data_IF_435908242381
#
_entry.id   IF_435908242381
#
_cell.length_a   1.000
_cell.length_b   1.000
_cell.length_c   1.000
_cell.angle_alpha   90.00
_cell.angle_beta   90.00
_cell.angle_gamma   90.00
#
_symmetry.space_group_name_H-M   'P 1'
#
loop_
_entity.id
_entity.type
_entity.pdbx_description
1 polymer ?
#
# COMPACT_ATOMS: atom_id res chain seq x y z
N UNK A 1 -12.47 -9.78 10.46
CA UNK A 1 -11.75 -8.15 10.79
C UNK A 1 -10.01 -7.82 10.10
N UNK A 2 -9.09 -9.40 10.20
CA UNK A 2 -8.08 -9.26 9.03
C UNK A 2 -8.43 -8.57 7.53
N UNK A 3 -9.13 -9.35 7.12
CA UNK A 3 -9.72 -8.85 5.37
C UNK A 3 -9.77 -7.37 5.43
N UNK A 4 -11.22 -6.95 6.13
CA UNK A 4 -11.41 -5.59 6.28
C UNK A 4 -10.33 -4.87 6.23
N UNK A 5 -9.43 -4.88 7.42
CA UNK A 5 -8.49 -3.68 7.45
C UNK A 5 -7.87 -3.64 6.27
N UNK A 6 -6.85 -5.23 5.59
CA UNK A 6 -6.50 -5.03 4.30
C UNK A 6 -7.13 -4.20 3.06
N UNK A 7 -8.39 -4.58 2.83
CA UNK A 7 -9.45 -4.03 1.96
C UNK A 7 -9.43 -1.96 2.67
N UNK A 8 -9.86 -1.84 3.91
CA UNK A 8 -9.59 -0.61 4.01
C UNK A 8 -8.04 -0.05 3.50
N UNK A 9 -6.56 -0.46 3.94
CA UNK A 9 -5.53 0.14 3.94
C UNK A 9 -5.56 0.08 1.92
N UNK A 10 -5.77 -1.15 1.65
CA UNK A 10 -5.94 -0.63 -0.22
C UNK A 10 -6.54 0.48 -0.87
N UNK A 11 -8.01 0.16 -0.64
CA UNK A 11 -9.00 1.34 -1.09
C UNK A 11 -7.96 2.87 -0.45
N UNK A 12 -7.66 3.39 0.41
CA UNK A 12 -6.49 4.74 0.63
C UNK A 12 -5.53 4.25 -0.27
N UNK A 13 -4.42 3.29 -0.13
CA UNK A 13 -3.52 3.65 -1.27
C UNK A 13 -4.34 3.58 -2.89
N UNK A 14 -5.43 3.16 -3.35
CA UNK A 14 -5.79 2.85 -4.21
C UNK A 14 -6.32 4.51 -4.89
N UNK A 15 -6.72 5.57 -3.81
CA UNK A 15 -7.40 6.75 -3.43
C UNK A 15 -6.28 7.30 -3.73
N UNK A 16 -4.98 7.23 -3.57
CA UNK A 16 -4.09 7.91 -3.37
C UNK A 16 -3.12 7.89 -4.18
N UNK A 17 -3.25 6.50 -4.93
CA UNK A 17 -2.82 7.16 -6.72
C UNK A 17 -3.77 7.40 -7.65
N UNK A 18 -4.95 7.52 -7.82
CA UNK A 18 -5.79 8.72 -8.08
C UNK A 18 -5.64 10.01 -8.07
N UNK A 19 -5.45 9.90 -6.87
CA UNK A 19 -5.39 11.92 -6.73
C UNK A 19 -4.44 11.80 -7.03
N UNK A 20 -2.67 11.09 -6.82
CA UNK A 20 -1.65 11.60 -7.62
C UNK A 20 -2.09 12.15 -8.87
N UNK A 21 -2.68 11.03 -9.56
CA UNK A 21 -2.52 11.37 -11.45
C UNK A 21 -3.92 11.57 -11.50
N UNK A 22 -3.85 12.51 -10.97
CA UNK A 22 -5.50 13.54 -11.09
C UNK A 22 -4.58 14.86 -11.30
N UNK A 23 -3.78 14.94 -9.83
CA UNK A 23 -3.19 16.24 -9.41
C UNK A 23 -1.97 16.39 -10.67
N UNK A 24 -1.39 15.28 -11.11
CA UNK A 24 -0.68 15.24 -12.29
C UNK A 24 -0.92 15.97 -13.10
N UNK A 25 -2.27 15.42 -14.08
CA UNK A 25 -2.68 16.39 -15.01
C UNK A 25 -3.95 17.11 -14.92
N UNK A 26 -3.57 17.95 -13.91
CA UNK A 26 -4.22 19.34 -13.86
C UNK A 26 -3.37 20.54 -14.39
N UNK A 27 -4.29 21.70 -15.11
CA UNK A 27 -3.60 22.87 -16.14
C UNK A 27 -2.67 23.18 -15.04
N UNK A 28 -2.72 23.28 -13.87
CA UNK A 28 -1.59 23.91 -13.01
C UNK A 28 0.11 23.26 -12.90
N UNK A 29 -0.02 21.95 -12.74
CA UNK A 29 0.93 21.00 -12.80
C UNK A 29 1.64 20.85 -14.51
N UNK A 30 0.73 20.63 -15.34
CA UNK A 30 1.20 20.90 -16.51
C UNK A 30 1.87 22.24 -17.03
N UNK A 31 1.46 23.46 -16.60
CA UNK A 31 1.93 24.89 -16.98
C UNK A 31 3.18 25.16 -15.95
N UNK A 32 3.06 24.55 -14.44
CA UNK A 32 4.13 24.45 -14.18
C UNK A 32 4.67 23.22 -13.22
N UNK A 33 5.77 22.15 -13.68
CA UNK A 33 5.84 21.49 -12.95
C UNK A 33 6.58 21.29 -11.76
N UNK A 34 7.10 22.37 -11.32
CA UNK A 34 7.57 22.73 -10.07
C UNK A 34 7.45 21.86 -9.04
N UNK A 35 5.91 21.28 -9.14
CA UNK A 35 5.52 20.40 -7.80
C UNK A 35 5.25 19.27 -8.04
N UNK A 36 4.98 18.37 -9.15
CA UNK A 36 5.28 17.26 -9.95
C UNK A 36 6.06 16.05 -9.36
N UNK A 37 6.94 16.59 -8.54
CA UNK A 37 8.01 15.44 -8.03
C UNK A 37 6.80 14.77 -6.38
N UNK A 38 6.29 15.93 -5.70
CA UNK A 38 6.18 16.24 -4.41
C UNK A 38 4.84 15.10 -4.42
N UNK A 39 3.88 15.30 -5.42
CA UNK A 39 2.71 14.80 -5.77
C UNK A 39 2.94 13.11 -6.14
N UNK A 40 3.69 13.30 -6.80
CA UNK A 40 4.22 11.88 -7.60
C UNK A 40 4.81 10.61 -6.34
N UNK A 41 5.03 11.18 -5.40
CA UNK A 41 5.18 10.90 -3.60
C UNK A 41 3.90 10.29 -2.98
N UNK A 42 2.56 10.77 -3.15
CA UNK A 42 1.41 11.20 -2.36
C UNK A 42 0.67 9.17 -2.36
N UNK A 43 1.09 8.34 -3.25
CA UNK A 43 0.77 6.95 -2.81
C UNK A 43 1.89 6.53 -1.54
N UNK A 44 3.25 6.86 -1.73
CA UNK A 44 4.22 6.48 -0.94
C UNK A 44 3.55 6.64 0.82
N UNK A 45 3.67 8.25 1.24
CA UNK A 45 2.57 8.45 2.69
C UNK A 45 1.82 7.29 2.47
N UNK A 46 0.85 7.16 2.02
CA UNK A 46 -0.17 6.92 2.19
C UNK A 46 0.00 4.98 2.56
N UNK A 47 0.83 4.36 2.31
CA UNK A 47 2.12 3.29 2.19
C UNK A 47 3.05 3.29 3.95
N UNK A 48 3.23 4.67 3.44
CA UNK A 48 4.06 4.34 5.24
C UNK A 48 2.77 4.99 6.45
N UNK A 49 1.99 5.66 6.19
CA UNK A 49 0.85 6.00 7.31
C UNK A 49 0.17 4.84 7.50
N UNK A 50 -0.15 3.68 6.86
CA UNK A 50 -1.18 2.64 6.89
C UNK A 50 -0.48 1.35 7.22
N UNK A 51 0.93 1.31 6.48
CA UNK A 51 1.68 0.15 7.25
C UNK A 51 1.45 -0.86 8.43
N UNK A 52 1.53 0.26 9.53
CA UNK A 52 1.12 0.51 10.82
C UNK A 52 0.13 -0.68 11.17
N UNK A 53 -1.47 0.24 10.63
CA UNK A 53 -2.14 -0.27 10.88
C UNK A 53 -2.72 -1.86 10.23
N UNK A 54 -2.09 -2.34 9.14
CA UNK A 54 -1.87 -3.27 7.94
C UNK A 54 -1.51 -4.15 8.98
N UNK A 55 -0.02 -3.80 9.65
CA UNK A 55 0.49 -4.82 10.44
C UNK A 55 -0.14 -5.70 11.28
N UNK A 56 -1.35 -4.69 12.19
CA UNK A 56 -1.95 -5.46 13.03
C UNK A 56 -2.89 -6.43 12.27
N UNK A 57 -3.77 -6.14 11.38
CA UNK A 57 -4.43 -7.01 10.59
C UNK A 57 -3.54 -8.33 10.07
N UNK A 58 -2.53 -8.05 9.75
CA UNK A 58 -1.65 -9.58 9.49
C UNK A 58 -0.90 -10.13 10.74
N UNK A 59 -0.41 -9.66 11.71
CA UNK A 59 -0.57 -10.73 13.17
C UNK A 59 -1.71 -11.62 13.05
N UNK A 60 -2.49 -10.74 12.92
CA UNK A 60 -4.01 -11.53 13.53
C UNK A 60 -4.55 -12.33 12.51
N UNK A 61 -3.76 -12.45 11.22
CA UNK A 61 -3.99 -13.48 10.06
C UNK A 61 -3.27 -14.55 10.20
N UNK A 62 -2.14 -14.35 11.20
CA UNK A 62 -0.68 -15.46 11.44
C UNK A 62 -1.16 -16.27 12.60
N UNK A 63 -1.95 -15.68 13.74
CA UNK A 63 -2.68 -16.15 14.63
C UNK A 63 -3.80 -17.00 14.54
N UNK A 64 -4.61 -16.31 13.56
CA UNK A 64 -5.57 -17.60 12.79
C UNK A 64 -5.33 -18.59 11.76
N UNK A 65 -4.69 -18.35 11.25
CA UNK A 65 -3.76 -19.91 10.60
C UNK A 65 -3.19 -20.45 11.46
N UNK A 66 -2.84 -20.54 12.55
CA UNK A 66 -1.63 -21.26 13.73
C UNK A 66 -3.22 -21.92 14.48
N UNK A 67 -4.20 -21.38 14.64
CA UNK A 67 -5.52 -21.69 15.93
C UNK A 67 -6.86 -22.64 14.92
N UNK A 68 -6.75 -22.10 13.34
CA UNK A 68 -8.23 -22.22 12.94
C UNK A 68 -7.77 -23.20 12.02
N UNK A 69 -8.18 -24.28 11.77
CA UNK A 69 -7.88 -24.91 9.54
C UNK A 69 -9.03 -24.88 8.49
N UNK A 70 -9.77 -24.37 9.87
CA UNK A 70 -11.12 -24.52 8.80
C UNK A 70 -10.83 -23.59 8.02
N UNK A 71 -10.41 -22.12 8.67
CA UNK A 71 -10.51 -21.08 7.66
C UNK A 71 -9.55 -20.35 7.05
N UNK A 72 -8.58 -21.39 7.02
CA UNK A 72 -7.15 -21.16 6.53
C UNK A 72 -6.81 -20.32 5.56
N UNK A 73 -7.66 -20.84 4.54
CA UNK A 73 -7.72 -19.73 2.93
C UNK A 73 -8.09 -18.11 3.44
N UNK A 74 -9.36 -18.24 3.77
CA UNK A 74 -9.36 -16.83 4.22
C UNK A 74 -8.75 -15.97 4.90
N UNK A 75 -7.67 -16.69 6.11
CA UNK A 75 -6.49 -16.32 6.67
C UNK A 75 -5.79 -15.75 6.28
N UNK A 76 -4.99 -16.64 5.40
CA UNK A 76 -3.94 -16.38 4.18
C UNK A 76 -4.28 -15.34 3.37
N UNK A 77 -5.49 -15.34 2.54
CA UNK A 77 -5.94 -13.86 2.25
C UNK A 77 -5.87 -12.75 3.41
N UNK A 78 -6.16 -12.60 4.33
CA UNK A 78 -6.11 -11.59 5.24
C UNK A 78 -4.53 -11.20 5.02
N UNK A 79 -3.72 -12.31 5.03
CA UNK A 79 -2.25 -12.38 5.41
C UNK A 79 -1.28 -11.75 4.30
N UNK A 80 -2.01 -11.78 2.69
CA UNK A 80 -1.88 -11.54 1.78
C UNK A 80 -1.74 -10.06 1.40
N UNK A 81 -3.67 -9.52 2.02
CA UNK A 81 -3.87 -8.16 1.80
C UNK A 81 -2.93 -7.21 2.61
N UNK A 82 -2.63 -8.15 3.86
CA UNK A 82 -1.83 -6.84 5.00
C UNK A 82 -0.63 -6.78 4.56
N UNK A 83 0.02 -8.28 4.60
CA UNK A 83 1.53 -8.02 4.22
C UNK A 83 2.08 -7.12 2.97
N UNK A 84 1.10 -7.18 1.94
CA UNK A 84 1.27 -6.28 0.52
C UNK A 84 1.98 -5.56 0.80
N UNK A 85 1.59 -4.35 1.10
CA UNK A 85 1.75 -3.35 1.38
C UNK A 85 3.08 -2.62 1.75
N UNK A 86 3.68 -3.58 2.38
CA UNK A 86 5.46 -3.65 3.26
C UNK A 86 5.98 -4.29 2.19
N UNK A 87 5.11 -5.42 1.54
CA UNK A 87 6.40 -5.94 0.15
C UNK A 87 6.52 -5.16 -0.43
N UNK A 88 5.91 -4.04 -1.12
CA UNK A 88 5.58 -3.29 -2.32
C UNK A 88 6.87 -2.09 -1.64
N UNK A 89 6.71 -1.27 -0.08
CA UNK A 89 7.50 -0.21 0.29
C UNK A 89 8.50 -0.91 0.65
N UNK A 90 9.33 -1.92 0.97
CA UNK A 90 10.53 -2.60 1.32
C UNK A 90 11.33 -2.81 0.20
N UNK A 91 10.57 -3.57 -0.55
CA UNK A 91 10.90 -4.65 -1.35
C UNK A 91 10.62 -3.95 -2.92
N UNK A 92 9.75 -3.31 -3.31
CA UNK A 92 9.80 -3.46 -4.45
C UNK A 92 10.07 -2.13 -5.19
N UNK A 93 9.92 -0.61 -3.83
CA UNK A 93 10.27 0.86 -4.33
C UNK A 93 11.84 0.80 -4.35
N UNK A 94 12.83 0.10 -3.32
CA UNK A 94 14.26 0.41 -3.50
C UNK A 94 14.65 -0.46 -4.50
N UNK A 95 13.81 -1.82 -5.24
CA UNK A 95 13.95 -2.32 -6.40
C UNK A 95 13.91 -1.78 -7.61
N UNK A 96 13.12 -1.40 -7.78
CA UNK A 96 13.09 0.14 -8.62
C UNK A 96 13.60 1.31 -8.96
N UNK A 97 13.85 1.36 -7.32
CA UNK A 97 14.75 2.60 -7.64
C UNK A 97 16.57 2.30 -7.66
N UNK A 98 17.00 1.54 -7.35
CA UNK A 98 17.69 0.86 -7.61
C UNK A 98 18.43 0.55 -9.15
N UNK A 99 17.12 -0.03 -9.94
CA UNK A 99 17.55 -0.31 -11.54
C UNK A 99 17.24 0.99 -12.03
N UNK A 100 17.05 2.21 -11.57
CA UNK A 100 16.85 3.70 -12.21
C UNK A 100 18.59 4.61 -12.20
N UNK A 101 18.34 3.93 -10.96
CA UNK A 101 19.98 4.95 -10.20
C UNK A 101 21.17 4.18 -10.53
N UNK A 102 21.15 2.89 -11.28
CA UNK A 102 22.32 1.89 -10.93
C UNK A 102 23.15 2.11 -12.57
#
# INVERSE_FOLDING_TARGET
>A
MSIICGIIGWVIIALTVVAMWASLHSESVMADPSGADIIGFYPLFALGALGPANMIGGIMALVRIAERPKTWRLNWLGLSLNASPWVILFVVVPLVSSGLFG
#
